data_IF_193989276497
#
_entry.id   IF_193989276497
#
_cell.length_a   1.000
_cell.length_b   1.000
_cell.length_c   1.000
_cell.angle_alpha   90.00
_cell.angle_beta   90.00
_cell.angle_gamma   90.00
#
_symmetry.space_group_name_H-M   'P 1'
#
loop_
_entity.id
_entity.type
_entity.pdbx_description
1 polymer ?
#
# COMPACT_ATOMS: atom_id res chain seq x y z
N UNK A 1 -10.38 -24.87 -16.65
CA UNK A 1 -10.91 -23.43 -17.24
C UNK A 1 -9.09 -22.89 -17.61
N UNK A 2 -9.04 -21.69 -18.61
CA UNK A 2 -7.91 -21.03 -18.72
C UNK A 2 -7.91 -19.51 -17.66
N UNK A 3 -7.15 -19.05 -17.91
CA UNK A 3 -6.82 -17.52 -16.54
C UNK A 3 -7.93 -16.84 -17.41
N UNK A 4 -8.24 -16.12 -18.41
CA UNK A 4 -9.46 -15.38 -18.98
C UNK A 4 -10.87 -16.15 -18.36
N UNK A 5 -11.57 -17.21 -18.35
CA UNK A 5 -12.34 -17.10 -17.87
C UNK A 5 -12.86 -17.37 -16.49
N UNK A 6 -11.33 -17.72 -15.36
CA UNK A 6 -11.27 -17.80 -14.14
C UNK A 6 -11.28 -15.96 -13.61
N UNK A 7 -11.05 -15.12 -14.55
CA UNK A 7 -11.00 -13.58 -14.22
C UNK A 7 -12.98 -13.48 -14.46
N UNK A 8 -13.12 -13.96 -15.33
CA UNK A 8 -14.35 -13.95 -15.89
C UNK A 8 -15.73 -14.34 -14.88
N UNK A 9 -15.12 -15.60 -13.98
CA UNK A 9 -15.78 -15.84 -12.96
C UNK A 9 -15.73 -15.11 -11.83
N UNK A 10 -14.47 -14.77 -10.99
CA UNK A 10 -14.13 -14.09 -9.95
C UNK A 10 -15.15 -12.89 -10.56
N UNK A 11 -15.16 -11.92 -11.26
CA UNK A 11 -15.36 -10.46 -11.79
C UNK A 11 -16.88 -10.52 -11.52
N UNK A 12 -17.65 -12.10 -12.25
CA UNK A 12 -19.20 -11.98 -12.92
C UNK A 12 -19.95 -11.85 -11.78
N UNK A 13 -19.59 -11.76 -10.48
CA UNK A 13 -20.69 -11.83 -9.50
C UNK A 13 -20.54 -10.50 -8.58
N UNK A 14 -19.84 -9.33 -9.04
CA UNK A 14 -19.96 -8.25 -8.79
C UNK A 14 -22.02 -8.03 -8.40
N UNK A 15 -22.60 -7.79 -9.06
CA UNK A 15 -23.91 -8.25 -9.28
C UNK A 15 -24.75 -8.67 -8.17
N UNK A 16 -23.74 -9.06 -6.85
CA UNK A 16 -24.75 -9.71 -5.34
C UNK A 16 -24.61 -8.91 -4.28
N UNK A 17 -23.89 -7.82 -4.58
CA UNK A 17 -23.52 -6.86 -3.51
C UNK A 17 -22.66 -7.16 -2.63
N UNK A 18 -22.33 -6.50 -1.19
CA UNK A 18 -21.75 -6.97 -0.36
C UNK A 18 -22.78 -7.29 0.64
N UNK A 19 -22.52 -8.62 1.43
CA UNK A 19 -22.99 -9.58 2.67
C UNK A 19 -22.02 -9.75 3.89
N UNK A 20 -22.67 -8.63 4.53
CA UNK A 20 -22.03 -8.47 5.76
C UNK A 20 -22.03 -9.75 6.68
N UNK A 21 -20.70 -10.31 6.78
CA UNK A 21 -20.82 -11.85 7.52
C UNK A 21 -19.86 -13.02 6.86
N UNK A 22 -19.42 -14.10 7.75
CA UNK A 22 -18.40 -14.84 7.62
C UNK A 22 -19.20 -16.14 6.84
N UNK A 23 -20.41 -15.88 7.00
CA UNK A 23 -21.26 -17.54 6.56
C UNK A 23 -21.02 -17.91 5.07
N UNK A 24 -21.27 -17.41 4.22
CA UNK A 24 -20.99 -17.68 2.66
C UNK A 24 -19.31 -18.01 2.52
N UNK A 25 -18.45 -17.35 3.03
CA UNK A 25 -17.03 -18.02 2.98
C UNK A 25 -16.82 -18.73 3.93
N UNK A 26 -17.25 -19.64 4.68
CA UNK A 26 -17.58 -20.51 5.85
C UNK A 26 -17.84 -21.84 4.96
N UNK A 27 -19.33 -21.74 4.53
CA UNK A 27 -19.86 -22.70 3.81
C UNK A 27 -18.87 -22.96 2.69
N UNK A 28 -18.39 -21.99 2.01
CA UNK A 28 -17.59 -22.27 0.49
C UNK A 28 -16.04 -23.18 0.91
N UNK A 29 -15.66 -22.65 1.88
CA UNK A 29 -14.82 -23.33 2.55
C UNK A 29 -14.61 -24.99 3.08
N UNK A 30 -15.65 -24.83 3.36
CA UNK A 30 -16.19 -26.26 3.66
C UNK A 30 -16.02 -27.23 2.78
N UNK A 31 -16.93 -26.92 2.03
CA UNK A 31 -16.90 -27.54 0.64
C UNK A 31 -15.84 -28.26 -0.34
N UNK A 32 -14.61 -27.05 -0.06
CA UNK A 32 -13.28 -27.23 -0.31
C UNK A 32 -12.43 -28.07 0.47
N UNK A 33 -12.88 -28.66 1.47
CA UNK A 33 -12.32 -29.33 2.79
C UNK A 33 -11.49 -28.14 3.73
N UNK A 34 -12.12 -27.23 3.77
CA UNK A 34 -11.29 -26.76 4.96
C UNK A 34 -9.70 -26.31 4.93
N UNK A 35 -9.58 -25.87 3.26
CA UNK A 35 -7.87 -25.55 3.32
C UNK A 35 -6.93 -24.35 4.16
N UNK A 36 -7.79 -23.85 5.05
CA UNK A 36 -7.43 -22.76 5.45
C UNK A 36 -6.91 -23.38 7.37
N UNK A 37 -7.36 -24.54 7.32
CA UNK A 37 -6.96 -25.26 8.89
C UNK A 37 -5.62 -25.95 8.56
N UNK A 38 -5.13 -25.83 7.44
CA UNK A 38 -3.81 -26.52 7.64
C UNK A 38 -3.03 -25.20 7.58
N UNK A 39 -2.99 -24.26 7.56
CA UNK A 39 -2.36 -23.04 7.30
C UNK A 39 -2.11 -22.81 8.37
N UNK A 40 -0.69 -21.70 8.63
CA UNK A 40 -0.03 -20.82 9.90
C UNK A 40 -0.12 -19.67 9.46
N UNK A 41 -1.27 -18.97 9.83
CA UNK A 41 -1.40 -16.77 9.50
C UNK A 41 -0.67 -16.29 10.51
N UNK A 42 -0.35 -14.71 9.99
CA UNK A 42 0.23 -13.86 9.91
C UNK A 42 -0.78 -12.99 9.64
N UNK A 43 -1.55 -12.42 10.76
CA UNK A 43 -2.95 -11.92 10.00
C UNK A 43 -3.11 -10.02 10.49
N UNK A 44 -3.03 -9.14 9.34
CA UNK A 44 -2.57 -7.88 9.16
C UNK A 44 -3.65 -7.04 8.74
N UNK A 45 -4.34 -5.80 9.95
CA UNK A 45 -5.05 -5.18 9.33
C UNK A 45 -5.04 -3.95 9.71
N UNK A 46 -5.54 -2.87 9.25
CA UNK A 46 -4.82 -1.30 9.15
C UNK A 46 -5.91 -0.49 8.43
N UNK A 47 -5.40 0.74 8.65
CA UNK A 47 -6.09 1.73 7.62
C UNK A 47 -4.73 2.06 6.51
N UNK A 48 -3.88 2.12 6.69
CA UNK A 48 -2.56 2.61 6.10
C UNK A 48 -1.66 1.18 7.16
N UNK A 49 -0.56 0.89 6.09
CA UNK A 49 0.25 0.10 6.25
C UNK A 49 0.56 -1.62 6.25
N UNK A 50 -1.00 -1.96 6.12
CA UNK A 50 -1.42 -3.39 6.11
C UNK A 50 0.26 -3.75 5.17
N UNK A 51 -0.10 -3.70 3.83
CA UNK A 51 0.87 -4.14 2.11
C UNK A 51 2.20 -3.81 2.66
N UNK A 52 2.76 -2.57 3.42
CA UNK A 52 3.92 -2.81 3.39
C UNK A 52 4.37 -3.69 4.63
N UNK A 53 3.70 -3.62 5.79
CA UNK A 53 4.47 -4.34 6.59
C UNK A 53 3.81 -6.26 6.85
N UNK A 54 3.32 -6.63 5.65
CA UNK A 54 3.06 -8.05 5.02
C UNK A 54 4.00 -7.89 4.07
N UNK A 55 4.86 -7.12 3.41
CA UNK A 55 6.08 -7.45 2.51
C UNK A 55 7.03 -7.48 3.50
N UNK A 56 7.38 -6.51 4.18
CA UNK A 56 8.28 -6.72 5.03
C UNK A 56 8.55 -7.93 6.42
N UNK A 57 6.75 -8.81 6.79
CA UNK A 57 7.57 -9.89 7.67
C UNK A 57 6.84 -10.84 6.74
N UNK A 58 6.82 -10.87 5.31
CA UNK A 58 7.00 -12.10 3.93
C UNK A 58 7.87 -12.14 3.96
N UNK A 59 9.23 -11.05 3.56
CA UNK A 59 10.27 -11.42 2.96
C UNK A 59 11.54 -11.40 3.97
N UNK A 60 11.24 -11.32 5.47
CA UNK A 60 11.92 -11.66 6.99
C UNK A 60 11.99 -13.65 6.75
N UNK A 61 10.51 -13.69 6.49
CA UNK A 61 10.21 -15.15 6.82
C UNK A 61 11.12 -15.72 6.07
N UNK A 62 10.93 -15.09 4.46
CA UNK A 62 11.54 -16.08 2.69
C UNK A 62 13.36 -16.08 3.08
N UNK A 63 13.98 -14.95 3.86
CA UNK A 63 15.26 -15.06 4.28
C UNK A 63 15.70 -15.65 5.01
N UNK A 64 15.06 -16.18 5.98
CA UNK A 64 14.91 -17.28 7.03
C UNK A 64 14.87 -18.64 6.19
N UNK A 65 14.83 -18.75 4.93
CA UNK A 65 14.40 -19.85 4.06
C UNK A 65 13.03 -21.03 4.36
N UNK A 66 12.01 -20.32 4.71
CA UNK A 66 10.59 -20.90 4.86
C UNK A 66 9.84 -20.58 3.40
N UNK A 67 8.76 -21.14 2.94
CA UNK A 67 7.88 -20.88 1.66
C UNK A 67 6.70 -20.22 2.45
N UNK A 68 6.56 -19.09 1.64
CA UNK A 68 5.86 -18.14 2.62
C UNK A 68 4.64 -17.44 1.26
N UNK A 69 3.27 -17.88 1.64
CA UNK A 69 2.49 -17.22 0.75
C UNK A 69 1.87 -15.74 1.66
N UNK A 70 2.05 -14.61 0.33
CA UNK A 70 1.12 -13.67 1.00
C UNK A 70 0.25 -13.12 0.06
N UNK A 71 -0.91 -13.25 1.03
CA UNK A 71 -2.18 -12.47 0.01
C UNK A 71 -2.06 -10.70 0.85
N UNK A 72 -2.87 -10.27 -0.71
CA UNK A 72 -2.39 -8.72 -0.27
C UNK A 72 -3.98 -8.25 -1.31
N UNK A 73 -4.76 -7.07 -0.93
CA UNK A 73 -5.58 -6.35 -1.48
C UNK A 73 -5.51 -4.72 -1.65
N UNK A 74 -5.91 -4.16 -2.69
CA UNK A 74 -5.90 -4.42 -3.85
C UNK A 74 -4.88 -4.81 -4.40
N UNK A 75 -5.06 -5.02 -5.74
CA UNK A 75 -3.85 -5.19 -6.76
C UNK A 75 -3.35 -4.04 -7.57
N UNK A 76 -2.32 -3.91 -8.27
CA UNK A 76 -1.53 -2.57 -8.81
C UNK A 76 -1.62 -2.51 -10.31
N UNK A 77 -1.14 -3.41 -10.93
CA UNK A 77 -1.02 -3.89 -12.54
C UNK A 77 -1.84 -5.03 -12.76
N UNK A 78 -1.27 -6.12 -12.40
CA UNK A 78 -2.22 -7.31 -12.43
C UNK A 78 -2.81 -7.94 -11.26
N UNK A 79 -4.10 -8.45 -11.48
CA UNK A 79 -4.61 -9.74 -11.11
C UNK A 79 -4.10 -10.56 -9.86
N UNK A 80 -2.94 -11.29 -10.36
CA UNK A 80 -2.45 -12.04 -10.04
C UNK A 80 -1.54 -11.17 -8.73
N UNK A 81 -1.13 -10.49 -8.42
CA UNK A 81 -0.42 -9.63 -7.47
C UNK A 81 -1.13 -9.83 -5.73
N UNK A 82 -2.51 -10.55 -5.95
CA UNK A 82 -3.25 -10.45 -4.53
C UNK A 82 -2.67 -11.93 -3.80
N UNK A 83 -1.95 -12.86 -4.74
CA UNK A 83 -1.97 -14.03 -4.70
C UNK A 83 -0.50 -14.45 -4.91
N UNK A 84 0.78 -14.45 -4.08
CA UNK A 84 2.00 -14.66 -3.93
C UNK A 84 2.91 -15.74 -3.16
N UNK A 85 3.64 -16.82 -3.81
CA UNK A 85 4.16 -17.60 -2.94
C UNK A 85 6.06 -17.17 -3.19
N UNK A 86 6.52 -16.62 -2.12
CA UNK A 86 8.21 -16.24 -1.72
C UNK A 86 8.29 -15.07 -2.92
N UNK A 87 7.53 -14.38 -2.83
CA UNK A 87 7.28 -13.25 -3.62
C UNK A 87 6.77 -13.16 -5.01
N UNK A 88 7.01 -13.96 -5.60
CA UNK A 88 6.46 -14.67 -6.63
C UNK A 88 4.95 -14.66 -6.85
N UNK A 89 4.51 -13.88 -7.96
CA UNK A 89 2.75 -13.90 -8.53
C UNK A 89 2.37 -15.11 -8.40
N UNK A 90 1.42 -15.53 -8.02
CA UNK A 90 0.74 -17.10 -8.62
C UNK A 90 0.45 -16.84 -10.06
N UNK A 91 0.79 -18.22 -11.07
CA UNK A 91 0.95 -18.28 -12.59
C UNK A 91 -0.62 -18.07 -12.66
N UNK A 92 -0.62 -18.04 -13.85
CA UNK A 92 -2.10 -17.58 -14.76
C UNK A 92 -2.35 -19.66 -14.39
N UNK A 93 -2.06 -20.29 -14.81
CA UNK A 93 -2.64 -22.06 -14.70
C UNK A 93 -3.01 -22.34 -13.46
N UNK A 94 -1.67 -22.09 -12.73
CA UNK A 94 -2.06 -22.46 -11.07
C UNK A 94 -3.48 -21.02 -10.36
N UNK A 95 -3.72 -19.84 -11.16
CA UNK A 95 -4.93 -19.56 -10.54
C UNK A 95 -6.32 -19.76 -11.45
N UNK A 96 -5.97 -20.00 -12.57
CA UNK A 96 -7.46 -21.14 -13.52
C UNK A 96 -7.74 -22.34 -12.86
N UNK A 97 -6.76 -23.27 -12.12
CA UNK A 97 -6.32 -24.60 -11.35
C UNK A 97 -7.45 -24.34 -9.84
N UNK A 98 -7.24 -23.28 -9.60
CA UNK A 98 -7.52 -22.79 -7.70
C UNK A 98 -8.95 -22.28 -7.98
N UNK A 99 -9.37 -21.93 -8.84
CA UNK A 99 -10.66 -21.21 -9.23
C UNK A 99 -11.42 -22.07 -10.00
N UNK A 100 -11.20 -23.13 -10.59
CA UNK A 100 -11.94 -24.41 -11.20
C UNK A 100 -12.39 -24.98 -9.84
N UNK A 101 -11.65 -25.29 -8.79
CA UNK A 101 -12.08 -25.60 -7.38
C UNK A 101 -12.90 -25.27 -6.92
N UNK A 102 -12.54 -23.86 -6.16
CA UNK A 102 -13.81 -22.77 -6.21
C UNK A 102 -15.09 -22.48 -6.56
N UNK A 103 -14.67 -22.55 -7.89
CA UNK A 103 -16.25 -22.75 -8.79
C UNK A 103 -17.01 -24.48 -8.76
N UNK A 104 -16.51 -24.96 -8.64
CA UNK A 104 -17.15 -26.29 -8.54
C UNK A 104 -17.71 -26.22 -6.96
N UNK A 105 -17.04 -25.74 -5.87
CA UNK A 105 -17.88 -25.26 -4.26
C UNK A 105 -18.82 -24.33 -4.67
N UNK A 106 -18.76 -23.83 -5.35
CA UNK A 106 -19.83 -22.52 -5.14
C UNK A 106 -20.75 -23.28 -6.16
N UNK A 107 -20.74 -23.77 -6.65
CA UNK A 107 -21.80 -24.22 -7.87
C UNK A 107 -22.83 -25.48 -6.81
N UNK A 108 -22.18 -26.27 -5.85
CA UNK A 108 -22.89 -27.40 -4.84
C UNK A 108 -23.40 -25.92 -3.73
N UNK A 109 -23.17 -25.01 -3.71
CA UNK A 109 -23.48 -24.27 -2.64
C UNK A 109 -25.04 -23.80 -3.36
N UNK A 110 -24.65 -23.61 -4.21
CA UNK A 110 -25.97 -22.85 -4.87
C UNK A 110 -26.92 -23.77 -5.18
N UNK A 111 -26.69 -24.81 -5.81
CA UNK A 111 -27.68 -26.43 -5.65
C UNK A 111 -28.16 -26.75 -4.28
N UNK A 112 -27.78 -26.31 -3.36
CA UNK A 112 -28.16 -26.30 -1.76
C UNK A 112 -29.04 -25.25 -1.67
N UNK A 113 -29.24 -23.78 -2.14
CA UNK A 113 -30.18 -22.96 -1.79
C UNK A 113 -29.64 -21.77 -1.16
N UNK A 114 -28.00 -22.23 -1.14
CA UNK A 114 -27.06 -21.18 -0.50
C UNK A 114 -27.22 -19.68 -1.08
N UNK A 115 -26.67 -18.55 -0.39
CA UNK A 115 -26.23 -17.34 -0.96
C UNK A 115 -25.06 -17.71 -1.99
N UNK A 116 -24.57 -16.73 -2.92
CA UNK A 116 -23.50 -16.84 -3.44
C UNK A 116 -22.37 -15.99 -2.84
N UNK A 117 -21.16 -16.40 -3.21
CA UNK A 117 -20.28 -15.97 -2.17
C UNK A 117 -20.34 -14.35 -3.21
N UNK A 118 -19.50 -13.26 -2.42
CA UNK A 118 -18.54 -12.17 -3.01
C UNK A 118 -17.32 -12.26 -3.91
N UNK A 119 -17.27 -11.50 -4.45
CA UNK A 119 -15.75 -11.55 -5.06
C UNK A 119 -14.69 -11.69 -3.94
N UNK A 120 -14.65 -10.97 -3.30
CA UNK A 120 -13.43 -11.07 -2.12
C UNK A 120 -13.64 -12.20 -1.64
N UNK A 121 -14.40 -12.46 -0.90
CA UNK A 121 -14.61 -14.07 -0.59
C UNK A 121 -14.20 -15.78 -1.62
N UNK A 122 -14.56 -15.34 -2.90
CA UNK A 122 -14.07 -16.22 -3.96
C UNK A 122 -12.10 -16.33 -4.17
N UNK A 123 -11.78 -14.79 -3.62
CA UNK A 123 -10.64 -14.91 -4.04
C UNK A 123 -9.58 -15.16 -3.08
N UNK A 124 -10.35 -15.05 -1.94
CA UNK A 124 -9.88 -15.45 -0.42
C UNK A 124 -9.17 -16.86 -0.52
N UNK A 125 -11.06 -17.52 -0.59
CA UNK A 125 -10.95 -19.15 -0.90
C UNK A 125 -9.98 -19.48 -2.05
N UNK A 126 -10.01 -18.82 -3.35
CA UNK A 126 -8.98 -19.41 -3.87
C UNK A 126 -7.44 -19.23 -3.91
N UNK A 127 -7.13 -17.71 -2.31
CA UNK A 127 -5.82 -18.12 -2.24
C UNK A 127 -5.29 -19.34 -1.29
N UNK A 128 -6.45 -19.59 -0.46
CA UNK A 128 -6.34 -20.82 0.82
C UNK A 128 -5.65 -22.11 -0.19
N UNK A 129 -6.83 -22.29 -0.86
CA UNK A 129 -6.63 -23.62 -2.04
C UNK A 129 -5.14 -23.38 -2.40
N UNK A 130 -4.89 -22.41 -3.23
CA UNK A 130 -3.69 -22.39 -3.69
C UNK A 130 -2.59 -22.92 -2.58
N UNK A 131 -2.44 -21.70 -1.41
CA UNK A 131 -1.29 -22.01 -0.45
C UNK A 131 -1.63 -23.57 -0.26
N UNK A 132 -2.42 -24.23 0.59
CA UNK A 132 -2.63 -25.57 0.98
C UNK A 132 -2.52 -26.33 -0.02
N UNK A 133 -2.54 -26.21 -1.40
CA UNK A 133 -2.02 -26.85 -2.36
C UNK A 133 -0.33 -26.99 -2.52
N UNK A 134 0.47 -26.01 -1.79
CA UNK A 134 1.70 -25.39 -2.38
C UNK A 134 2.21 -26.29 -1.09
N UNK A 135 1.63 -26.28 0.22
CA UNK A 135 2.29 -26.71 1.46
C UNK A 135 3.11 -25.31 1.66
N UNK A 136 2.89 -24.34 1.91
CA UNK A 136 3.51 -23.23 2.54
C UNK A 136 3.74 -23.03 3.75
N UNK A 137 4.94 -23.02 4.48
CA UNK A 137 4.86 -23.25 6.03
C UNK A 137 4.02 -22.07 6.73
N UNK A 138 4.24 -20.37 6.14
CA UNK A 138 3.34 -19.56 6.87
C UNK A 138 2.68 -18.65 5.61
N UNK A 139 1.78 -18.04 6.02
CA UNK A 139 0.89 -17.38 5.03
C UNK A 139 0.68 -15.92 5.76
N UNK A 140 1.34 -14.92 5.51
CA UNK A 140 0.77 -13.22 5.69
C UNK A 140 -0.39 -13.20 4.72
N UNK A 141 -1.08 -13.10 5.47
CA UNK A 141 -2.88 -12.75 5.29
C UNK A 141 -2.91 -11.09 5.27
N UNK A 142 -3.36 -9.85 4.52
CA UNK A 142 -3.54 -8.57 4.76
C UNK A 142 -5.33 -8.87 4.39
N UNK A 143 -5.59 -8.03 5.57
CA UNK A 143 -7.51 -7.67 5.17
C UNK A 143 -7.91 -6.66 4.84
N UNK A 144 -8.65 -7.25 4.14
CA UNK A 144 -9.25 -5.84 2.39
C UNK A 144 -10.12 -5.00 3.18
N UNK A 145 -11.07 -5.29 3.94
CA UNK A 145 -11.70 -4.09 4.65
C UNK A 145 -12.05 -4.34 5.93
N UNK A 146 -11.61 -3.78 7.15
CA UNK A 146 -12.04 -3.43 8.21
C UNK A 146 -11.26 -4.93 9.10
N UNK A 147 -12.06 -5.66 9.08
CA UNK A 147 -11.29 -6.89 10.03
C UNK A 147 -12.30 -7.62 10.68
N UNK A 148 -13.35 -7.59 11.14
CA UNK A 148 -14.53 -7.94 11.95
C UNK A 148 -15.28 -9.36 10.74
N UNK A 149 -15.95 -8.66 9.94
CA UNK A 149 -16.41 -9.20 8.88
C UNK A 149 -15.83 -9.06 7.59
N UNK A 150 -14.53 -9.06 7.15
CA UNK A 150 -13.36 -9.16 6.50
C UNK A 150 -13.66 -10.80 5.76
N UNK A 151 -13.33 -11.56 4.98
CA UNK A 151 -13.52 -12.88 4.31
C UNK A 151 -12.16 -13.61 4.83
N UNK A 152 -11.01 -12.75 4.83
CA UNK A 152 -9.73 -12.91 5.20
C UNK A 152 -10.08 -13.21 7.03
N UNK A 153 -10.55 -13.16 8.06
CA UNK A 153 -11.13 -13.56 8.83
C UNK A 153 -11.85 -14.70 9.47
N UNK A 154 -12.42 -15.37 8.31
CA UNK A 154 -12.54 -17.13 8.48
C UNK A 154 -12.12 -17.55 9.17
N UNK A 155 -10.55 -17.71 9.17
CA UNK A 155 -9.45 -18.32 9.90
C UNK A 155 -10.18 -18.05 11.51
N UNK A 156 -9.58 -19.43 12.01
CA UNK A 156 -10.14 -19.95 14.12
C UNK A 156 -9.10 -19.33 14.14
N UNK A 157 -7.53 -19.20 14.07
CA UNK A 157 -6.66 -18.80 14.88
C UNK A 157 -5.50 -18.25 13.68
N UNK A 158 -4.56 -17.17 14.23
CA UNK A 158 -3.40 -16.94 13.69
C UNK A 158 -2.05 -16.79 15.14
N UNK A 159 -1.01 -17.13 14.33
CA UNK A 159 0.34 -16.66 14.90
C UNK A 159 0.12 -14.99 15.74
N UNK A 160 0.00 -14.52 14.80
CA UNK A 160 0.22 -13.09 15.66
C UNK A 160 -1.55 -12.46 14.55
N UNK A 161 -2.04 -11.90 15.15
CA UNK A 161 -3.18 -10.41 14.68
C UNK A 161 -2.23 -9.30 14.79
N UNK A 162 -1.75 -8.50 13.88
CA UNK A 162 -1.19 -7.12 13.45
C UNK A 162 -1.77 -6.35 13.02
N UNK A 163 -2.16 -5.26 14.25
CA UNK A 163 -3.16 -4.02 13.98
C UNK A 163 -2.02 -2.34 13.05
N UNK A 164 -1.79 -2.80 11.92
CA UNK A 164 -1.19 -1.10 11.45
C UNK A 164 -1.54 0.20 11.69
N UNK A 165 -1.60 1.09 11.40
CA UNK A 165 -2.23 2.48 11.55
C UNK A 165 -4.31 2.36 11.47
N UNK A 166 -4.37 3.20 12.78
CA UNK A 166 -6.33 3.25 12.52
C UNK A 166 -6.63 5.19 12.52
N UNK A 167 -6.96 5.05 11.37
CA UNK A 167 -7.12 6.51 10.77
C UNK A 167 -8.90 6.42 9.86
N UNK A 168 -9.52 7.20 10.02
CA UNK A 168 -10.60 7.36 8.58
C UNK A 168 -10.14 7.08 7.72
N UNK A 169 -11.09 6.23 7.26
CA UNK A 169 -10.91 5.92 5.90
C UNK A 169 -12.58 5.04 5.88
N UNK A 170 -13.03 4.62 4.63
CA UNK A 170 -14.47 3.72 4.65
C UNK A 170 -14.93 4.31 5.41
N UNK A 171 -15.73 5.56 6.24
CA UNK A 171 -16.55 5.78 7.24
C UNK A 171 -17.97 5.43 7.06
N UNK A 172 -18.27 5.20 5.52
CA UNK A 172 -19.44 4.99 5.52
C UNK A 172 -20.37 3.35 5.89
N UNK A 173 -19.32 2.15 6.19
CA UNK A 173 -19.17 1.02 6.05
C UNK A 173 -18.81 0.82 7.54
N UNK A 174 -17.00 1.32 7.81
CA UNK A 174 -16.34 0.72 9.07
C UNK A 174 -16.95 1.91 10.62
N UNK A 175 -17.79 3.11 10.49
CA UNK A 175 -18.19 4.08 10.92
C UNK A 175 -16.97 5.35 10.69
N UNK A 176 -17.79 6.69 11.48
CA UNK A 176 -17.25 8.01 11.73
C UNK A 176 -15.94 8.37 12.68
N UNK A 177 -15.89 7.44 13.65
CA UNK A 177 -15.14 7.59 14.28
C UNK A 177 -14.02 7.02 14.86
N UNK A 178 -12.79 7.03 15.03
CA UNK A 178 -11.77 6.48 15.48
C UNK A 178 -12.06 5.06 15.89
N UNK A 179 -12.70 5.04 16.92
CA UNK A 179 -13.27 3.94 18.30
C UNK A 179 -13.89 2.94 17.61
N UNK A 180 -14.87 2.98 16.24
CA UNK A 180 -15.45 2.63 15.64
C UNK A 180 -15.20 1.72 14.30
N UNK A 181 -13.82 2.09 13.66
CA UNK A 181 -13.04 2.06 12.82
C UNK A 181 -12.00 1.10 13.59
N UNK A 182 -11.50 1.64 15.05
CA UNK A 182 -10.67 0.57 15.46
C UNK A 182 -11.66 -0.77 15.90
N UNK A 183 -12.52 -0.60 16.39
CA UNK A 183 -13.43 -1.79 16.93
C UNK A 183 -13.45 -3.01 15.77
N UNK A 184 -13.67 -2.08 14.36
CA UNK A 184 -13.82 -2.91 13.11
C UNK A 184 -12.70 -3.99 13.03
N UNK A 185 -11.48 -3.43 13.15
CA UNK A 185 -10.07 -3.56 13.10
C UNK A 185 -10.09 -4.74 13.99
N UNK A 186 -9.93 -4.56 15.01
CA UNK A 186 -9.62 -5.68 15.98
C UNK A 186 -10.25 -6.58 16.46
N UNK A 187 -11.34 -6.82 15.45
CA UNK A 187 -12.34 -8.06 14.62
C UNK A 187 -11.62 -9.18 14.27
N UNK A 188 -9.94 -8.99 14.10
CA UNK A 188 -9.32 -10.13 13.77
C UNK A 188 -8.83 -10.62 15.11
N UNK A 189 -8.69 -10.13 16.22
CA UNK A 189 -7.97 -10.75 17.51
C UNK A 189 -8.69 -11.92 17.83
N UNK A 190 -7.80 -13.06 17.81
CA UNK A 190 -8.22 -14.68 18.19
C UNK A 190 -8.11 -15.03 19.51
N UNK A 191 -9.31 -15.73 19.93
CA UNK A 191 -9.69 -15.85 21.78
C UNK A 191 -7.89 -16.38 22.17
N UNK A 192 -7.84 -15.82 23.04
CA UNK A 192 -6.19 -15.77 23.40
C UNK A 192 -5.10 -15.85 22.67
N UNK A 193 -5.41 -15.17 21.82
CA UNK A 193 -4.23 -14.97 20.45
C UNK A 193 -3.27 -14.26 20.90
N UNK A 194 -2.55 -13.92 20.46
CA UNK A 194 -1.51 -12.70 20.48
C UNK A 194 -1.23 -11.66 19.45
N UNK A 195 -1.41 -10.62 19.92
CA UNK A 195 -2.05 -8.96 19.52
C UNK A 195 -0.20 -8.07 18.76
N UNK A 196 0.28 -7.91 18.22
CA UNK A 196 0.77 -7.02 18.12
C UNK A 196 0.57 -5.81 17.27
N UNK A 197 0.73 -4.34 17.87
CA UNK A 197 -0.20 -3.12 17.44
C UNK A 197 0.56 -2.21 16.77
N UNK A 198 0.66 -1.03 16.13
CA UNK A 198 1.13 0.25 16.33
C UNK A 198 1.07 1.05 17.67
N UNK A 199 1.61 1.83 17.86
CA UNK A 199 1.70 3.40 18.79
C UNK A 199 0.76 3.31 18.37
N UNK A 200 -0.62 4.02 19.36
CA UNK A 200 -1.74 4.68 18.35
C UNK A 200 -1.99 5.96 19.44
N UNK A 201 -3.17 6.50 18.88
CA UNK A 201 -3.77 7.35 19.73
C UNK A 201 -4.66 6.95 20.77
N UNK A 202 -4.90 8.21 21.64
CA UNK A 202 -5.32 6.57 23.06
C UNK A 202 -7.04 6.27 22.69
N UNK A 203 -7.69 6.27 21.95
CA UNK A 203 -9.04 6.14 21.37
C UNK A 203 -9.25 4.59 21.16
N UNK A 204 -7.98 4.44 20.17
CA UNK A 204 -7.84 3.31 18.82
C UNK A 204 -7.24 2.42 20.06
N UNK A 205 -6.45 2.93 20.62
CA UNK A 205 -5.30 1.98 21.98
C UNK A 205 -6.83 1.16 22.65
N UNK A 206 -7.48 1.84 23.80
CA UNK A 206 -8.13 1.70 24.73
C UNK A 206 -9.64 0.88 23.72
N UNK A 207 -9.54 0.57 22.45
CA UNK A 207 -10.65 -0.29 22.37
C UNK A 207 -9.62 -1.81 21.82
N UNK A 208 -8.85 -1.21 21.47
CA UNK A 208 -7.76 -2.88 20.90
C UNK A 208 -7.48 -3.61 22.35
N UNK A 209 -7.17 -2.80 23.33
CA UNK A 209 -7.22 -3.19 25.21
C UNK A 209 -8.25 -3.58 25.52
N UNK A 210 -9.00 -3.13 25.13
CA UNK A 210 -10.42 -3.84 25.76
C UNK A 210 -10.68 -5.15 24.76
N UNK A 211 -11.18 -5.22 24.04
CA UNK A 211 -10.96 -6.38 22.85
C UNK A 211 -10.18 -7.42 23.05
N UNK A 212 -8.73 -7.46 23.28
CA UNK A 212 -7.82 -8.10 23.79
C UNK A 212 -8.69 -8.89 25.27
N UNK A 213 -8.84 -7.76 26.04
CA UNK A 213 -9.00 -7.96 27.37
C UNK A 213 -10.36 -9.67 27.17
N UNK A 214 -11.19 -9.24 26.31
CA UNK A 214 -12.35 -9.32 26.28
C UNK A 214 -12.33 -10.66 25.19
N UNK A 215 -11.43 -11.20 24.46
CA UNK A 215 -10.87 -12.48 23.68
C UNK A 215 -9.99 -13.47 24.93
N UNK A 216 -9.10 -12.75 25.78
CA UNK A 216 -8.36 -13.25 26.95
C UNK A 216 -7.28 -12.92 25.77
N UNK A 217 -6.66 -12.20 24.89
CA UNK A 217 -5.82 -12.37 24.36
C UNK A 217 -4.54 -11.13 24.45
N UNK A 218 -3.22 -11.71 24.28
CA UNK A 218 -1.80 -10.58 25.08
C UNK A 218 -1.79 -9.56 24.15
N UNK A 219 -1.34 -8.34 24.32
CA UNK A 219 -1.16 -7.31 23.80
C UNK A 219 0.28 -6.35 23.86
N UNK A 220 0.89 -6.55 22.63
CA UNK A 220 2.01 -6.11 22.47
C UNK A 220 2.56 -4.69 21.82
N UNK A 221 2.38 -3.13 21.95
CA UNK A 221 2.43 -2.28 21.64
C UNK A 221 4.07 -1.48 21.06
N UNK A 222 3.95 -1.82 19.75
CA UNK A 222 5.15 -1.64 19.05
C UNK A 222 5.55 0.15 18.91
N UNK A 223 6.54 0.32 19.72
CA UNK A 223 6.61 2.02 20.39
C UNK A 223 7.40 2.60 19.37
N UNK A 224 6.86 3.84 19.14
CA UNK A 224 7.91 4.55 18.00
C UNK A 224 9.21 5.08 18.47
N UNK A 225 8.92 5.14 20.23
CA UNK A 225 10.40 5.82 20.80
C UNK A 225 11.74 4.67 20.61
N UNK A 226 11.39 3.18 19.96
CA UNK A 226 12.35 2.49 19.74
C UNK A 226 13.13 2.56 18.53
N UNK A 227 12.68 3.70 17.60
CA UNK A 227 13.21 3.80 16.38
C UNK A 227 14.04 5.47 16.26
N UNK A 228 14.85 5.22 15.71
CA UNK A 228 16.45 6.09 15.60
C UNK A 228 16.81 6.18 14.26
N UNK A 229 16.16 7.39 13.17
CA UNK A 229 16.38 7.38 12.57
C UNK A 229 18.12 8.31 11.71
N UNK A 230 18.79 7.18 11.32
CA UNK A 230 20.79 8.10 11.30
C UNK A 230 20.11 8.72 9.92
N UNK A 231 19.82 7.84 8.30
CA UNK A 231 19.48 8.56 7.26
C UNK A 231 17.81 8.37 6.90
N UNK A 232 17.56 9.31 5.94
CA UNK A 232 16.60 9.16 4.85
C UNK A 232 16.23 10.04 3.89
N UNK A 233 16.65 9.41 2.90
CA UNK A 233 16.67 10.10 1.60
C UNK A 233 15.78 9.32 -0.17
N UNK A 234 15.34 9.58 -0.79
CA UNK A 234 15.18 8.88 -2.14
C UNK A 234 16.03 7.83 -2.09
N UNK A 235 16.83 7.21 -1.75
CA UNK A 235 16.90 5.79 -2.17
C UNK A 235 17.43 5.17 -1.10
N UNK A 236 17.17 5.55 0.38
CA UNK A 236 16.96 4.38 1.13
C UNK A 236 16.44 4.76 2.57
N UNK A 237 16.64 4.12 3.40
CA UNK A 237 16.31 4.48 5.14
C UNK A 237 17.16 3.76 5.80
N UNK A 238 18.33 4.61 6.99
CA UNK A 238 19.09 3.43 7.69
C UNK A 238 18.47 4.25 9.10
N UNK A 239 18.28 3.26 9.76
CA UNK A 239 17.81 3.68 11.15
C UNK A 239 18.03 2.09 12.43
N UNK A 240 17.86 2.37 13.53
CA UNK A 240 18.19 1.63 14.57
C UNK A 240 16.70 1.81 15.16
N UNK A 241 16.96 0.30 15.72
CA UNK A 241 15.25 -0.11 16.26
C UNK A 241 15.29 -1.06 17.82
N UNK A 242 14.42 -1.04 18.90
CA UNK A 242 14.25 -1.96 19.33
C UNK A 242 13.04 -2.25 19.43
N UNK A 243 13.60 -3.83 19.71
CA UNK A 243 12.12 -4.41 19.54
C UNK A 243 11.34 -4.64 20.87
N UNK A 244 10.33 -4.91 21.33
CA UNK A 244 8.90 -5.14 22.12
C UNK A 244 10.02 -5.78 23.38
N UNK A 245 11.40 -6.74 23.60
CA UNK A 245 11.99 -6.82 24.23
C UNK A 245 13.12 -6.41 24.43
N UNK A 246 13.26 -5.16 24.04
CA UNK A 246 14.37 -3.92 24.08
C UNK A 246 15.62 -4.66 23.32
N UNK A 247 15.97 -5.49 23.22
CA UNK A 247 16.81 -5.86 21.32
C UNK A 247 17.02 -4.91 20.83
N UNK A 248 18.37 -4.32 20.77
CA UNK A 248 18.77 -3.57 19.77
C UNK A 248 19.16 -3.79 18.36
N UNK A 249 18.49 -3.59 17.52
CA UNK A 249 18.94 -3.47 16.22
C UNK A 249 19.57 -2.44 15.65
N UNK A 250 20.93 -2.19 15.15
CA UNK A 250 21.15 -1.11 14.49
C UNK A 250 21.62 -1.22 13.15
N UNK A 251 21.66 0.00 12.43
CA UNK A 251 21.77 0.43 10.97
C UNK A 251 21.04 -1.01 10.31
N UNK A 252 19.41 -0.85 10.58
CA UNK A 252 18.66 -1.99 9.78
C UNK A 252 18.18 -0.49 8.45
N UNK A 253 18.44 -1.33 7.49
CA UNK A 253 18.18 -0.33 6.13
C UNK A 253 17.31 -1.08 5.41
N UNK A 254 16.02 -0.18 4.79
CA UNK A 254 14.76 -0.22 4.13
C UNK A 254 14.96 0.58 2.90
N UNK A 255 14.72 0.32 1.67
CA UNK A 255 14.18 0.67 0.36
C UNK A 255 13.14 2.00 0.17
N UNK A 256 12.28 1.31 0.71
CA UNK A 256 10.90 2.02 0.29
C UNK A 256 11.13 3.54 1.36
N UNK A 257 10.92 4.54 0.81
CA UNK A 257 10.73 5.86 1.04
C UNK A 257 9.92 6.26 2.24
N UNK A 258 10.08 7.55 2.78
CA UNK A 258 9.09 8.00 3.82
C UNK A 258 9.35 7.14 5.44
N UNK A 259 9.26 8.09 6.18
CA UNK A 259 9.23 7.63 7.73
C UNK A 259 8.58 7.11 7.96
N UNK A 260 7.17 6.91 7.45
CA UNK A 260 5.93 5.55 8.30
C UNK A 260 6.61 4.12 8.24
N UNK A 261 7.53 3.88 6.94
CA UNK A 261 7.54 2.84 6.88
C UNK A 261 8.58 2.15 7.62
N UNK A 262 9.57 3.30 8.45
CA UNK A 262 10.41 2.84 9.65
C UNK A 262 9.27 2.50 10.66
N UNK A 263 8.05 2.69 10.46
CA UNK A 263 7.40 2.24 11.83
C UNK A 263 6.49 0.58 10.99
N UNK A 264 6.05 0.47 9.76
CA UNK A 264 5.90 -0.48 9.43
C UNK A 264 6.72 -1.68 9.57
N UNK A 265 8.59 -1.36 9.17
CA UNK A 265 9.26 -2.27 9.62
C UNK A 265 9.27 -2.61 10.84
N UNK A 266 9.10 -2.05 11.66
CA UNK A 266 9.24 -2.14 13.30
C UNK A 266 8.16 -2.77 13.29
N UNK A 267 6.84 -2.81 13.05
CA UNK A 267 6.17 -3.90 13.70
C UNK A 267 5.70 -5.15 12.84
N UNK A 268 6.85 -5.13 11.58
CA UNK A 268 7.37 -6.20 11.24
C UNK A 268 8.56 -6.77 12.07
N UNK A 269 9.54 -6.50 12.55
CA UNK A 269 10.57 -6.39 13.30
C UNK A 269 10.15 -7.40 14.32
N UNK A 270 9.05 -6.54 15.40
CA UNK A 270 8.41 -6.99 16.27
C UNK A 270 7.54 -8.12 16.52
N UNK A 271 6.64 -8.75 15.06
CA UNK A 271 6.01 -9.80 14.75
C UNK A 271 7.28 -10.98 14.76
N UNK A 272 8.29 -10.61 14.18
CA UNK A 272 9.56 -11.50 13.91
C UNK A 272 10.06 -11.89 15.06
N UNK A 273 10.64 -11.11 15.88
CA UNK A 273 10.93 -11.23 17.75
C UNK A 273 9.89 -12.31 18.19
N UNK A 274 8.44 -11.87 18.03
CA UNK A 274 7.48 -12.76 18.74
C UNK A 274 7.53 -14.13 18.36
N UNK A 275 7.82 -14.40 17.02
CA UNK A 275 7.59 -15.38 16.50
C UNK A 275 9.21 -16.11 16.84
N UNK A 276 10.28 -15.44 16.95
CA UNK A 276 11.86 -16.33 17.57
C UNK A 276 11.63 -16.69 19.06
N UNK A 277 10.82 -15.80 19.21
CA UNK A 277 11.15 -15.51 21.43
C UNK A 277 10.70 -16.79 21.46
N UNK A 278 9.05 -17.26 20.93
CA UNK A 278 8.20 -18.55 20.84
C UNK A 278 8.44 -19.71 20.66
N UNK A 279 9.61 -19.89 19.62
CA UNK A 279 9.52 -20.85 18.85
C UNK A 279 9.21 -21.25 17.77
N UNK A 280 8.15 -20.49 17.48
CA UNK A 280 7.42 -20.65 16.01
C UNK A 280 7.89 -20.57 14.29
N UNK A 281 9.39 -19.79 14.91
CA UNK A 281 9.79 -19.87 13.48
C UNK A 281 11.39 -20.11 14.01
N UNK A 282 11.50 -21.68 14.20
CA UNK A 282 12.73 -21.84 13.94
C UNK A 282 14.36 -21.18 13.63
N UNK A 283 13.92 -21.50 12.30
CA UNK A 283 14.91 -20.67 11.66
C UNK A 283 15.50 -19.47 11.16
N UNK A 284 14.24 -18.70 12.20
CA UNK A 284 14.27 -16.69 12.16
C UNK A 284 15.82 -16.64 12.38
N UNK A 285 16.43 -15.77 12.45
CA UNK A 285 17.58 -15.18 12.83
C UNK A 285 17.45 -13.65 12.44
N UNK A 286 18.39 -13.19 13.13
CA UNK A 286 18.87 -11.36 13.23
C UNK A 286 19.39 -11.37 11.80
N UNK A 287 19.76 -12.01 10.76
CA UNK A 287 20.73 -11.72 9.72
C UNK A 287 19.37 -11.74 8.58
N UNK A 288 18.59 -12.92 8.83
CA UNK A 288 17.04 -12.91 7.46
C UNK A 288 16.42 -11.80 8.35
N UNK A 289 16.23 -11.06 8.95
CA UNK A 289 15.44 -9.60 9.90
C UNK A 289 16.22 -8.55 9.06
N UNK A 290 17.56 -8.43 8.94
CA UNK A 290 18.18 -7.43 8.37
C UNK A 290 18.18 -7.66 6.82
N UNK A 291 18.34 -8.63 6.30
CA UNK A 291 17.90 -9.37 4.42
C UNK A 291 16.59 -8.84 4.35
N UNK A 292 15.69 -9.56 5.26
CA UNK A 292 14.40 -9.62 4.35
C UNK A 292 13.94 -8.01 4.88
N UNK A 293 14.02 -6.79 5.29
CA UNK A 293 14.08 -5.87 5.45
C UNK A 293 14.63 -4.88 4.41
N UNK A 294 16.01 -5.11 4.15
CA UNK A 294 16.26 -4.76 2.92
C UNK A 294 15.98 -4.95 1.72
N UNK A 295 15.60 -6.11 1.30
CA UNK A 295 15.22 -6.94 0.33
C UNK A 295 13.23 -6.48 -0.07
N UNK A 296 13.06 -5.94 0.68
CA UNK A 296 11.30 -5.53 0.74
C UNK A 296 11.84 -4.43 0.05
N UNK A 297 10.29 -4.54 -1.05
CA UNK A 297 9.95 -3.83 -1.92
C UNK A 297 8.45 -3.44 -1.94
N UNK A 298 7.80 -2.54 -1.79
CA UNK A 298 6.28 -2.72 -1.83
C UNK A 298 6.28 -1.41 -3.51
N UNK A 299 5.76 -1.86 -4.70
CA UNK A 299 5.18 -0.84 -5.28
C UNK A 299 3.64 0.20 -5.26
N UNK A 300 4.18 1.28 -5.74
CA UNK A 300 2.85 1.94 -5.65
C UNK A 300 3.26 3.03 -4.35
N UNK A 301 4.43 3.09 -3.61
CA UNK A 301 4.62 3.63 -1.76
C UNK A 301 5.82 4.45 -2.15
N UNK A 302 5.80 5.58 -2.34
CA UNK A 302 6.70 6.73 -3.01
C UNK A 302 7.73 5.95 -3.46
N UNK A 303 7.30 5.15 -4.69
CA UNK A 303 8.32 4.62 -5.94
C UNK A 303 8.93 5.29 -6.51
N UNK A 304 10.07 5.76 -6.56
CA UNK A 304 10.73 6.06 -7.47
C UNK A 304 10.64 5.06 -8.94
N UNK A 305 9.81 5.36 -10.13
CA UNK A 305 9.97 5.02 -11.41
C UNK A 305 11.44 5.44 -12.55
N UNK A 306 11.63 6.33 -12.21
CA UNK A 306 12.75 7.23 -12.99
C UNK A 306 13.81 8.44 -12.34
N UNK A 307 14.51 8.93 -12.36
CA UNK A 307 15.83 9.55 -11.52
C UNK A 307 15.62 10.93 -11.62
N UNK A 308 16.00 10.84 -13.39
CA UNK A 308 15.87 12.36 -14.07
C UNK A 308 14.86 12.51 -15.39
N UNK A 309 13.64 13.27 -15.24
CA UNK A 309 13.05 14.20 -13.98
C UNK A 309 13.04 12.84 -13.25
N UNK A 310 13.44 13.21 -11.84
CA UNK A 310 12.22 12.22 -10.97
C UNK A 310 11.26 12.19 -11.27
N UNK A 311 10.67 10.81 -11.41
CA UNK A 311 8.93 10.56 -11.18
C UNK A 311 9.16 9.70 -10.06
N UNK A 312 8.33 10.00 -9.32
CA UNK A 312 7.86 9.19 -7.97
C UNK A 312 6.26 8.95 -8.10
N UNK A 313 5.81 7.78 -7.70
CA UNK A 313 4.19 7.60 -7.40
C UNK A 313 4.31 6.94 -5.66
N UNK A 314 2.91 7.66 -5.32
CA UNK A 314 1.85 7.26 -4.37
C UNK A 314 0.85 6.71 -4.29
N UNK A 315 0.29 5.72 -3.65
CA UNK A 315 -1.20 5.02 -3.47
C UNK A 315 -1.36 5.70 -2.64
N UNK A 316 -1.61 7.26 -2.02
CA UNK A 316 -2.13 8.08 -0.64
C UNK A 316 -3.75 8.33 -1.58
N UNK A 317 -4.66 8.02 -0.43
CA UNK A 317 -5.63 7.66 -1.29
C UNK A 317 -7.04 8.34 -0.47
N UNK A 318 -6.34 9.06 0.76
CA UNK A 318 -7.13 9.32 2.22
C UNK A 318 -6.15 10.27 3.02
N UNK A 319 -6.47 11.10 4.12
CA UNK A 319 -6.22 12.08 4.51
C UNK A 319 -5.17 11.69 5.42
N UNK A 320 -5.26 10.53 5.83
CA UNK A 320 -3.70 10.20 6.58
C UNK A 320 -2.78 10.10 5.72
N UNK A 321 -2.67 9.30 4.14
CA UNK A 321 -2.27 8.89 3.42
C UNK A 321 -1.45 10.24 2.57
N UNK A 322 -1.70 11.13 2.62
CA UNK A 322 -2.08 12.20 1.96
C UNK A 322 -1.46 13.24 2.52
N UNK A 323 -1.48 12.80 3.76
CA UNK A 323 -0.77 13.74 5.14
C UNK A 323 0.95 13.25 5.08
N UNK A 324 1.28 11.70 4.87
CA UNK A 324 1.97 11.18 5.04
C UNK A 324 2.90 11.25 3.58
N UNK A 325 2.30 11.72 2.83
CA UNK A 325 2.87 11.98 1.49
C UNK A 325 3.65 13.45 0.99
N UNK A 326 2.74 14.38 2.05
CA UNK A 326 2.64 15.66 2.11
C UNK A 326 4.12 16.07 3.04
N UNK A 327 4.12 15.02 3.70
CA UNK A 327 5.17 15.69 5.23
C UNK A 327 6.62 14.96 4.39
N UNK A 328 6.51 13.93 3.32
CA UNK A 328 7.76 13.60 3.12
C UNK A 328 8.11 14.24 1.57
N UNK A 329 7.12 14.88 1.10
CA UNK A 329 7.42 15.84 -0.25
C UNK A 329 8.17 17.36 0.52
N UNK A 330 7.58 17.45 1.39
CA UNK A 330 7.94 18.68 1.91
C UNK A 330 9.87 18.42 2.65
N UNK A 331 9.72 17.56 3.25
CA UNK A 331 11.25 17.15 3.80
C UNK A 331 12.41 16.36 2.37
N UNK A 332 11.58 15.92 1.60
CA UNK A 332 12.56 15.19 0.28
C UNK A 332 12.64 16.34 -1.03
N UNK A 333 11.77 16.89 -1.00
CA UNK A 333 11.45 18.16 -2.00
C UNK A 333 11.68 19.07 -2.19
N UNK A 334 12.44 20.15 -1.37
CA UNK A 334 12.81 21.38 -0.91
C UNK A 334 12.12 22.43 -2.49
N UNK A 335 12.64 23.51 -2.03
CA UNK A 335 12.33 25.03 -3.09
C UNK A 335 13.18 24.49 -3.94
N UNK A 336 14.16 23.97 -4.24
CA UNK A 336 15.29 23.37 -5.16
C UNK A 336 14.40 22.88 -6.17
N UNK A 337 13.17 22.23 -6.04
CA UNK A 337 12.59 21.73 -7.06
C UNK A 337 11.05 22.11 -7.70
N UNK A 338 10.76 21.79 -8.80
CA UNK A 338 10.25 22.25 -9.62
C UNK A 338 8.71 21.16 -9.70
N UNK A 339 7.99 21.06 -9.04
CA UNK A 339 6.80 19.79 -8.52
C UNK A 339 5.67 19.95 -9.78
N UNK A 340 5.73 19.15 -10.09
CA UNK A 340 4.18 18.63 -11.17
C UNK A 340 3.53 17.22 -10.70
N UNK A 341 2.48 17.72 -10.15
CA UNK A 341 1.21 16.77 -9.56
C UNK A 341 0.69 16.06 -10.88
N UNK A 342 0.62 14.71 -11.11
CA UNK A 342 -0.47 13.88 -11.87
C UNK A 342 -1.62 13.08 -10.55
N UNK A 343 -2.81 13.95 -10.37
CA UNK A 343 -3.85 13.68 -9.99
C UNK A 343 -4.81 13.15 -10.24
N UNK A 344 -5.56 11.93 -9.64
CA UNK A 344 -6.63 11.48 -10.12
C UNK A 344 -7.18 10.76 -8.61
N UNK A 345 -8.33 10.91 -8.27
CA UNK A 345 -9.06 10.49 -7.08
C UNK A 345 -10.32 9.65 -7.16
N UNK A 346 -10.85 9.37 -6.27
CA UNK A 346 -12.60 8.86 -6.69
C UNK A 346 -13.21 9.70 -5.61
N UNK A 347 -14.83 9.35 -5.99
CA UNK A 347 -15.62 10.04 -5.82
C UNK A 347 -15.78 9.86 -4.49
N UNK A 348 -15.79 8.61 -3.77
CA UNK A 348 -16.00 8.13 -2.37
C UNK A 348 -15.15 8.79 -1.22
N UNK A 349 -13.92 9.32 -1.75
CA UNK A 349 -12.79 9.77 -0.43
C UNK A 349 -13.17 11.03 -0.16
N UNK A 350 -12.32 11.53 0.68
CA UNK A 350 -12.43 13.11 1.05
C UNK A 350 -11.49 14.14 0.05
N UNK A 351 -12.23 14.24 -0.75
CA UNK A 351 -11.79 14.85 -1.79
C UNK A 351 -10.76 16.09 -1.54
N UNK A 352 -12.11 16.89 -0.87
CA UNK A 352 -11.67 18.38 -0.60
C UNK A 352 -10.69 18.40 0.73
N UNK A 353 -9.98 17.29 1.46
CA UNK A 353 -9.22 17.54 2.14
C UNK A 353 -8.01 17.08 1.77
N UNK A 354 -7.81 15.77 0.94
CA UNK A 354 -6.96 15.64 0.09
C UNK A 354 -6.09 16.70 -0.85
N UNK A 355 -6.94 17.31 -1.56
CA UNK A 355 -7.02 18.46 -2.31
C UNK A 355 -6.34 19.74 -1.69
N UNK A 356 -6.68 19.80 -0.47
CA UNK A 356 -6.42 21.02 0.49
C UNK A 356 -5.15 20.51 0.78
N UNK A 357 -4.41 19.34 1.23
CA UNK A 357 -3.22 19.19 1.58
C UNK A 357 -2.01 18.87 0.94
N UNK A 358 -2.61 18.39 -1.16
CA UNK A 358 -1.36 18.20 -1.03
C UNK A 358 -1.59 19.14 -2.58
N UNK A 359 -2.32 19.78 -3.51
CA UNK A 359 -2.23 20.74 -4.32
C UNK A 359 -1.46 21.94 -4.30
N UNK A 360 -1.04 22.54 -2.52
CA UNK A 360 -0.34 23.46 -2.77
C UNK A 360 1.18 23.40 -2.15
N UNK A 361 1.98 22.30 -2.58
CA UNK A 361 2.77 21.74 -2.55
C UNK A 361 3.37 21.66 -4.29
N UNK A 362 2.80 21.92 -5.08
CA UNK A 362 2.83 21.59 -6.39
C UNK A 362 3.02 23.07 -7.10
N UNK A 363 3.85 23.26 -8.54
CA UNK A 363 3.83 24.26 -9.01
C UNK A 363 2.73 24.23 -10.12
N UNK A 364 2.67 23.01 -11.03
CA UNK A 364 1.19 22.60 -11.15
C UNK A 364 0.53 21.13 -11.37
N UNK A 365 -0.64 21.60 -11.72
CA UNK A 365 -1.04 19.59 -11.81
C UNK A 365 -2.25 19.58 -12.80
N UNK A 366 -1.74 18.16 -13.26
CA UNK A 366 -1.92 17.49 -14.32
C UNK A 366 -3.28 16.65 -13.85
N UNK A 367 -4.33 17.28 -13.79
CA UNK A 367 -6.07 16.13 -13.52
C UNK A 367 -6.20 15.09 -14.33
N UNK A 368 -6.27 14.03 -14.30
CA UNK A 368 -6.57 12.57 -14.86
C UNK A 368 -7.44 11.50 -14.57
N UNK A 369 -8.47 10.77 -15.34
CA UNK A 369 -9.14 10.25 -14.84
C UNK A 369 -8.97 8.75 -14.42
N UNK A 370 -8.61 8.24 -13.21
CA UNK A 370 -8.36 6.94 -12.96
C UNK A 370 -8.99 5.74 -13.70
N UNK A 371 -8.66 4.71 -13.93
CA UNK A 371 -9.41 3.70 -14.74
C UNK A 371 -10.17 3.19 -13.78
N UNK A 372 -11.22 3.72 -13.23
CA UNK A 372 -12.43 2.78 -12.02
C UNK A 372 -13.99 3.74 -12.06
N UNK A 373 -15.11 3.21 -12.33
CA UNK A 373 -16.34 3.26 -11.84
C UNK A 373 -16.44 4.17 -11.09
N UNK A 374 -15.62 4.58 -10.09
CA UNK A 374 -15.75 5.30 -8.96
C UNK A 374 -14.49 6.67 -8.95
N UNK A 375 -14.43 6.91 -10.56
CA UNK A 375 -13.79 8.19 -10.65
C UNK A 375 -14.14 9.35 -10.69
N UNK A 376 -13.47 10.05 -9.98
CA UNK A 376 -14.20 11.92 -9.93
C UNK A 376 -13.97 12.09 -11.19
N UNK A 377 -14.65 12.84 -12.43
CA UNK A 377 -14.53 13.92 -13.39
C UNK A 377 -13.60 14.95 -13.69
N UNK A 378 -12.96 15.19 -14.36
CA UNK A 378 -11.65 15.53 -14.47
C UNK A 378 -12.09 17.28 -14.38
N UNK A 379 -13.02 17.66 -15.12
CA UNK A 379 -13.76 19.22 -14.45
C UNK A 379 -14.05 19.49 -13.14
N UNK A 380 -14.86 18.49 -12.30
CA UNK A 380 -15.22 18.36 -10.99
C UNK A 380 -14.10 18.50 -10.11
N UNK A 381 -12.71 17.38 -10.12
CA UNK A 381 -11.71 17.20 -9.66
C UNK A 381 -10.52 19.12 -10.17
N UNK A 382 -10.78 18.98 -11.22
CA UNK A 382 -9.89 20.29 -11.73
C UNK A 382 -10.60 21.69 -11.03
N UNK A 383 -11.84 21.97 -11.20
CA UNK A 383 -12.65 23.10 -10.43
C UNK A 383 -12.13 23.24 -8.57
N UNK A 384 -11.90 22.11 -7.90
CA UNK A 384 -11.95 21.51 -6.78
C UNK A 384 -9.90 22.24 -6.91
N UNK A 385 -9.43 21.46 -7.01
CA UNK A 385 -7.50 22.07 -7.63
C UNK A 385 -7.63 23.32 -7.92
N UNK A 386 -8.16 24.12 -8.59
CA UNK A 386 -8.84 25.40 -9.06
C UNK A 386 -8.55 26.57 -7.37
N UNK A 387 -9.08 25.77 -6.55
CA UNK A 387 -8.97 26.89 -5.57
C UNK A 387 -7.81 26.98 -4.48
N UNK A 388 -6.57 26.05 -5.70
CA UNK A 388 -5.42 25.98 -4.70
C UNK A 388 -4.15 26.30 -5.53
N UNK A 389 -4.21 25.70 -6.48
CA UNK A 389 -3.50 26.15 -7.92
C UNK A 389 -3.85 26.47 -9.18
N UNK A 390 -3.02 27.22 -9.75
CA UNK A 390 -3.96 28.29 -11.21
C UNK A 390 -3.21 27.66 -12.57
N UNK A 391 -2.40 26.57 -11.98
CA UNK A 391 -1.66 26.30 -13.48
C UNK A 391 -1.88 24.39 -13.74
N UNK A 392 -3.21 24.56 -14.07
CA UNK A 392 -4.06 23.02 -13.75
C UNK A 392 -4.09 22.62 -15.78
N UNK A 393 -4.00 21.47 -15.64
CA UNK A 393 -4.07 20.64 -16.97
C UNK A 393 -4.88 19.58 -17.00
N UNK A 394 -6.20 20.03 -17.90
CA UNK A 394 -7.24 18.57 -18.09
C UNK A 394 -6.66 17.53 -18.96
N UNK A 395 -6.30 16.30 -19.02
CA UNK A 395 -6.03 15.12 -19.39
C UNK A 395 -7.00 14.18 -18.86
N UNK A 396 -8.06 13.49 -19.73
CA UNK A 396 -8.24 11.95 -18.85
C UNK A 396 -8.09 10.99 -19.40
N UNK A 397 -7.10 10.57 -20.62
CA UNK A 397 -6.15 9.64 -20.79
C UNK A 397 -4.88 9.70 -19.37
N UNK A 398 -4.66 8.42 -19.13
CA UNK A 398 -3.64 8.59 -17.85
C UNK A 398 -2.46 8.75 -19.00
N UNK A 399 -2.44 7.76 -19.96
CA UNK A 399 -1.08 7.20 -20.92
C UNK A 399 -0.54 9.06 -21.28
N UNK A 400 -1.79 9.75 -21.93
CA UNK A 400 -0.99 11.27 -22.36
C UNK A 400 -0.95 11.73 -21.42
N UNK A 401 -1.85 11.51 -20.14
CA UNK A 401 -1.32 12.65 -18.87
C UNK A 401 0.69 12.80 -18.76
N UNK A 402 0.83 11.09 -18.87
CA UNK A 402 2.41 11.14 -18.48
C UNK A 402 2.66 11.62 -19.88
N UNK A 403 2.61 11.18 -20.68
CA UNK A 403 3.46 11.42 -22.02
C UNK A 403 3.70 13.04 -21.70
N UNK A 404 2.57 13.92 -21.48
CA UNK A 404 2.44 15.15 -21.40
C UNK A 404 3.57 15.77 -20.44
N UNK A 405 3.33 15.05 -18.91
CA UNK A 405 3.96 15.59 -17.95
C UNK A 405 5.47 15.71 -18.67
N UNK A 406 6.14 14.31 -18.95
CA UNK A 406 7.40 14.78 -19.63
C UNK A 406 7.61 15.96 -20.56
N UNK A 407 6.95 15.70 -21.59
CA UNK A 407 6.96 17.01 -22.42
C UNK A 407 7.03 18.41 -21.84
N UNK A 408 6.35 18.36 -20.76
CA UNK A 408 6.23 19.63 -20.08
C UNK A 408 7.28 20.10 -19.47
N UNK A 409 7.88 19.17 -18.33
CA UNK A 409 9.05 19.22 -17.85
C UNK A 409 10.53 19.29 -18.76
N UNK A 410 10.44 18.68 -20.20
CA UNK A 410 11.39 19.16 -21.69
C UNK A 410 11.38 20.02 -21.85
N UNK A 411 10.31 20.81 -21.95
CA UNK A 411 9.70 22.46 -22.22
C UNK A 411 10.50 23.25 -21.04
N UNK A 412 9.90 23.44 -19.86
CA UNK A 412 10.80 23.88 -18.84
C UNK A 412 11.95 23.78 -18.62
N UNK A 413 12.48 23.05 -18.97
CA UNK A 413 14.24 22.38 -18.70
C UNK A 413 14.81 23.07 -20.10
N UNK A 414 14.18 23.68 -20.52
CA UNK A 414 14.53 24.44 -22.32
C UNK A 414 14.37 25.98 -21.99
N UNK A 415 13.87 26.15 -21.59
CA UNK A 415 13.09 27.63 -21.41
C UNK A 415 14.24 28.31 -20.29
N UNK A 416 14.68 27.58 -19.19
CA UNK A 416 15.21 27.35 -18.23
C UNK A 416 16.94 28.26 -18.64
N UNK A 417 17.26 26.84 -19.31
CA UNK A 417 18.63 27.15 -19.74
C UNK A 417 18.80 28.19 -20.93
N UNK A 418 17.36 28.83 -22.16
CA UNK A 418 17.95 29.76 -22.52
C UNK A 418 17.64 30.91 -21.84
N UNK A 419 17.10 31.19 -20.48
CA UNK A 419 17.04 32.38 -19.89
C UNK A 419 18.28 32.38 -19.18
N UNK A 420 18.84 31.45 -19.03
CA UNK A 420 20.56 31.23 -18.14
C UNK A 420 21.03 32.16 -18.75
N UNK A 421 21.30 31.62 -20.01
CA UNK A 421 21.96 32.02 -21.28
C UNK A 421 21.87 33.41 -21.78
N UNK A 422 20.96 34.05 -21.86
CA UNK A 422 20.45 34.78 -21.82
C UNK A 422 21.02 36.23 -20.99
N UNK A 423 20.96 35.63 -19.70
CA UNK A 423 21.47 36.60 -18.38
C UNK A 423 22.36 36.80 -18.30
N UNK A 424 23.61 35.26 -18.81
CA UNK A 424 25.16 35.50 -18.58
C UNK A 424 25.76 36.11 -19.87
N UNK A 425 24.90 36.57 -21.30
CA UNK A 425 25.33 37.30 -22.21
C UNK A 425 25.38 38.25 -21.72
N UNK A 426 23.84 38.73 -21.06
CA UNK A 426 23.64 40.49 -20.59
C UNK A 426 24.73 41.01 -19.70
N UNK A 427 25.12 40.05 -18.78
CA UNK A 427 26.30 40.11 -17.56
C UNK A 427 27.37 40.23 -17.95
N UNK A 428 27.71 40.12 -19.37
CA UNK A 428 28.74 39.84 -19.82
C UNK A 428 29.21 41.58 -20.38
N UNK A 429 27.94 41.81 -20.81
CA UNK A 429 28.05 43.00 -22.29
C UNK A 429 28.21 43.90 -21.25
N UNK A 430 27.39 44.20 -19.80
CA UNK A 430 27.25 45.44 -18.55
C UNK A 430 28.53 45.12 -17.60
N UNK A 431 29.67 45.49 -18.25
CA UNK A 431 31.13 45.62 -17.81
C UNK A 431 30.95 47.26 -16.39
N UNK A 432 29.93 47.62 -15.98
CA UNK A 432 29.20 48.73 -15.55
C UNK A 432 28.66 48.66 -14.88
N UNK A 433 28.59 48.26 -13.67
CA UNK A 433 27.53 47.99 -11.99
C UNK A 433 27.50 46.81 -11.95
N UNK A 434 27.82 46.90 -10.67
CA UNK A 434 27.67 45.58 -9.38
C UNK A 434 26.52 45.71 -8.84
N UNK A 435 25.39 44.84 -9.66
CA UNK A 435 24.41 44.29 -9.25
C UNK A 435 24.54 42.97 -9.02
N UNK A 436 24.58 42.97 -7.59
CA UNK A 436 24.39 41.09 -7.43
C UNK A 436 23.27 40.05 -8.03
N UNK A 437 23.63 39.82 -9.38
CA UNK A 437 22.80 38.66 -9.71
C UNK A 437 22.47 37.99 -9.46
N UNK A 438 21.36 37.21 -8.66
CA UNK A 438 21.71 35.90 -8.12
C UNK A 438 21.13 34.80 -8.73
N UNK A 439 22.51 34.23 -8.97
CA UNK A 439 22.56 33.12 -10.11
C UNK A 439 22.02 31.64 -9.07
N UNK A 440 20.86 32.13 -9.27
CA UNK A 440 19.67 31.01 -9.12
C UNK A 440 20.28 29.61 -9.78
N UNK A 441 20.17 28.78 -9.36
CA UNK A 441 20.74 27.49 -10.12
C UNK A 441 19.25 26.97 -10.64
N UNK A 442 19.18 26.14 -11.81
CA UNK A 442 18.02 25.81 -12.59
C UNK A 442 17.56 24.20 -11.14
N UNK A 443 16.37 24.95 -11.42
CA UNK A 443 15.48 23.65 -10.62
C UNK A 443 15.44 22.70 -11.04
N UNK A 444 15.58 21.41 -9.92
CA UNK A 444 15.55 20.04 -9.99
C UNK A 444 14.15 19.98 -10.72
N UNK A 445 13.58 18.66 -11.69
CA UNK A 445 12.38 18.35 -11.58
C UNK A 445 11.62 17.37 -11.31
N UNK A 446 10.65 17.26 -10.96
CA UNK A 446 10.40 15.92 -10.02
C UNK A 446 8.55 16.14 -10.99
N UNK A 447 8.21 15.07 -11.00
CA UNK A 447 6.57 14.38 -11.13
C UNK A 447 6.46 13.46 -9.89
N UNK A 448 4.84 13.57 -9.79
CA UNK A 448 4.98 12.83 -9.13
C UNK A 448 3.46 12.20 -9.05
N UNK A 449 2.92 11.46 -9.17
CA UNK A 449 1.89 10.35 -9.77
C UNK A 449 1.21 10.37 -8.02
N UNK A 450 -0.24 10.42 -7.94
CA UNK A 450 -0.58 10.64 -6.95
C UNK A 450 -2.29 10.39 -6.74
N UNK A 451 -3.08 9.82 -5.25
CA UNK A 451 -4.69 9.96 -5.00
C UNK A 451 -5.54 9.04 -5.73
N UNK A 452 -5.03 7.59 -6.21
CA UNK A 452 -5.45 6.48 -6.14
C UNK A 452 -4.32 5.41 -6.47
N UNK A 453 -4.64 4.03 -5.75
CA UNK A 453 -3.43 3.03 -6.42
C UNK A 453 -4.24 2.49 -7.96
N UNK A 454 -5.65 2.70 -8.45
CA UNK A 454 -5.64 2.67 -9.56
C UNK A 454 -4.75 3.35 -10.84
N UNK A 455 -4.93 5.01 -10.64
CA UNK A 455 -4.40 6.10 -11.33
C UNK A 455 -2.73 5.09 -11.60
N UNK A 456 -2.13 5.06 -9.98
CA UNK A 456 -0.84 4.30 -9.49
C UNK A 456 -0.16 3.63 -10.81
N UNK A 457 -1.17 2.20 -10.64
CA UNK A 457 -0.77 1.17 -11.33
C UNK A 457 -0.70 1.55 -12.87
N UNK A 458 -1.65 2.25 -13.44
CA UNK A 458 -1.98 2.92 -14.81
C UNK A 458 -0.45 3.37 -14.91
N UNK A 459 -0.07 4.20 -14.31
CA UNK A 459 1.02 5.49 -14.35
C UNK A 459 2.32 4.17 -14.68
N UNK A 460 2.48 3.60 -13.76
CA UNK A 460 3.49 2.73 -13.56
C UNK A 460 4.06 1.99 -14.91
N UNK A 461 2.33 1.11 -15.41
CA UNK A 461 2.58 0.29 -16.62
C UNK A 461 2.64 1.38 -17.42
N UNK A 462 2.30 2.47 -18.16
CA UNK A 462 2.57 3.23 -18.88
C UNK A 462 4.10 3.55 -19.22
N UNK A 463 4.87 4.12 -17.91
CA UNK A 463 6.32 4.78 -17.60
C UNK A 463 7.04 3.22 -17.58
N UNK A 464 6.95 2.61 -17.19
CA UNK A 464 7.98 1.15 -17.51
C UNK A 464 8.03 0.42 -19.01
N UNK A 465 6.62 0.83 -19.65
CA UNK A 465 6.65 0.11 -20.88
C UNK A 465 7.43 1.06 -21.81
N UNK A 466 7.53 2.75 -21.81
CA UNK A 466 8.12 3.66 -22.30
C UNK A 466 9.57 3.83 -22.28
N UNK A 467 10.35 3.25 -20.99
CA UNK A 467 11.22 3.20 -20.51
C UNK A 467 11.62 1.64 -21.43
N UNK A 468 11.44 0.86 -21.17
CA UNK A 468 11.86 -0.29 -22.07
C UNK A 468 11.73 -0.73 -23.53
N UNK A 469 11.30 0.62 -23.90
CA UNK A 469 11.03 1.04 -25.80
C UNK A 469 11.91 1.98 -26.54
N UNK A 470 12.55 2.47 -25.01
CA UNK A 470 13.92 3.61 -25.01
C UNK A 470 15.45 2.85 -24.91
#
# INVERSE_FOLDING_TARGET
MNYSEALEFIHGVEKFGMILGLNSIRNLLDRLGRPQDRLKFIHISGTNGKGSTSTFISNILIEAGYSVGLYTSPFLEVFNERIRINGCNIDDQDLADSVELVKEACQKMLGEGLAHPTEFELVTATAFVYYAGKGVDYVVLEVGLGGRYDATNVIDKSLVSAIASVSLDHTKVLGDTIDKVAYEKAGIIKKKGQVIMYEQGPEATEVVERVCKEEGANLIISRNSGIEIKKSNLNNQVFDALDYLGNKYEDLKIRMIGRHQTKNALLALNIAAYLMENRLADKLSREAIYSGLLKSKWPGRMEILMDSPLFMIDGAHNLDGAQSLVGEIDRLLGDEWDKTLVLGLLADKDVDGIVKLLVPRFDRVIVTLPNNPRAMAVEELAYRVGMYCQDIICIEDIGQAVDYSFDLVDRLTRDEKARMHETEKRSKKSKSRQKKVTNENPKKKAIIGAGSLFLVGDIRSHVNRSISDR
#
